data_IF_284328241799
#
_entry.id   IF_284328241799
#
_cell.length_a   1.000
_cell.length_b   1.000
_cell.length_c   1.000
_cell.angle_alpha   90.00
_cell.angle_beta   90.00
_cell.angle_gamma   90.00
#
_symmetry.space_group_name_H-M   'P 1'
#
loop_
_entity.id
_entity.type
_entity.pdbx_description
1 polymer ?
#
# COMPACT_ATOMS: atom_id res chain seq x y z
N UNK A 1 7.12 -13.53 12.34
CA UNK A 1 6.46 -11.99 13.21
C UNK A 1 7.99 -11.56 12.15
N UNK A 2 7.19 -9.61 12.91
CA UNK A 2 7.92 -8.72 12.06
C UNK A 2 9.41 -8.93 12.28
N UNK A 3 9.93 -9.49 13.58
CA UNK A 3 11.74 -10.12 13.62
C UNK A 3 12.10 -10.78 12.98
N UNK A 4 11.23 -11.64 12.30
CA UNK A 4 11.67 -12.89 11.42
C UNK A 4 11.96 -11.79 10.23
N UNK A 5 11.03 -11.32 9.93
CA UNK A 5 10.69 -10.48 8.28
C UNK A 5 12.46 -9.92 8.12
N UNK A 6 12.48 -8.77 9.63
CA UNK A 6 13.45 -7.81 9.60
C UNK A 6 15.09 -8.73 9.36
N UNK A 7 15.15 -9.85 9.95
CA UNK A 7 16.11 -10.65 9.97
C UNK A 7 16.51 -11.44 8.38
N UNK A 8 15.43 -11.78 7.83
CA UNK A 8 15.22 -11.58 6.25
C UNK A 8 15.92 -11.56 5.13
N UNK A 9 14.88 -9.72 5.62
CA UNK A 9 14.75 -9.24 4.54
C UNK A 9 15.60 -7.38 4.71
N UNK A 10 16.06 -7.49 5.88
CA UNK A 10 16.81 -6.25 6.81
C UNK A 10 16.21 -5.41 7.32
N UNK A 11 16.68 -5.08 8.37
CA UNK A 11 16.28 -4.50 9.81
C UNK A 11 15.70 -2.97 9.29
N UNK A 12 16.07 -2.18 8.25
CA UNK A 12 15.87 -0.94 7.76
C UNK A 12 14.73 -1.28 6.65
N UNK A 13 14.48 -2.05 6.09
CA UNK A 13 13.60 -2.73 5.19
C UNK A 13 12.15 -3.01 5.13
N UNK A 14 11.89 -3.11 6.24
CA UNK A 14 10.75 -3.82 7.82
C UNK A 14 10.05 -2.94 8.62
N UNK A 15 9.21 -2.26 7.95
CA UNK A 15 8.52 -1.47 9.65
C UNK A 15 7.57 -2.77 9.85
N UNK A 16 7.09 -2.75 11.50
CA UNK A 16 5.97 -3.17 12.11
C UNK A 16 5.02 -2.18 12.28
N UNK A 17 3.59 -2.15 11.53
CA UNK A 17 2.79 -1.69 12.00
C UNK A 17 1.49 -2.07 12.87
N UNK A 18 1.16 -1.62 14.00
CA UNK A 18 0.46 -1.82 14.76
C UNK A 18 -1.16 -1.33 13.99
N UNK A 19 -2.06 -3.04 14.07
CA UNK A 19 -3.66 -2.21 13.24
C UNK A 19 -4.48 -1.79 14.44
N UNK A 20 -4.31 -0.78 15.11
CA UNK A 20 -5.48 -0.12 15.88
C UNK A 20 -6.33 1.14 15.10
N UNK A 21 -7.35 1.57 16.02
CA UNK A 21 -8.13 2.47 15.44
C UNK A 21 -7.19 3.63 15.09
N UNK A 22 -6.71 3.87 15.76
CA UNK A 22 -5.79 5.70 15.35
C UNK A 22 -4.89 5.43 14.05
N UNK A 23 -4.07 4.16 13.75
CA UNK A 23 -3.64 3.77 12.38
C UNK A 23 -4.16 3.84 11.41
N UNK A 24 -5.23 3.03 11.91
CA UNK A 24 -6.50 2.75 11.11
C UNK A 24 -6.99 4.37 9.73
N UNK A 25 -7.46 4.91 10.99
CA UNK A 25 -7.47 6.07 10.33
C UNK A 25 -6.87 6.94 10.06
N UNK A 26 -5.63 6.96 10.38
CA UNK A 26 -4.57 7.54 9.63
C UNK A 26 -4.62 7.16 8.02
N UNK A 27 -4.22 5.93 8.53
CA UNK A 27 -3.85 4.94 6.92
C UNK A 27 -5.59 5.57 5.74
N UNK A 28 -6.53 5.52 6.14
CA UNK A 28 -7.95 5.66 5.89
C UNK A 28 -7.54 7.08 5.15
N UNK A 29 -7.45 8.55 5.96
CA UNK A 29 -6.85 9.74 5.81
C UNK A 29 -6.06 10.03 4.51
N UNK A 30 -4.51 9.10 4.84
CA UNK A 30 -4.44 9.19 3.31
C UNK A 30 -4.63 8.95 2.59
N UNK A 31 -4.91 7.53 2.59
CA UNK A 31 -5.83 6.77 1.00
C UNK A 31 -6.83 7.98 0.61
N UNK A 32 -8.13 8.66 1.20
CA UNK A 32 -8.57 9.30 0.51
C UNK A 32 -7.87 10.62 0.12
N UNK A 33 -6.89 11.20 0.36
CA UNK A 33 -6.31 12.55 0.29
C UNK A 33 -6.02 12.17 -1.42
N UNK A 34 -5.14 10.90 -0.96
CA UNK A 34 -4.26 10.55 -2.19
C UNK A 34 -5.36 10.04 -3.41
N UNK A 35 -6.54 9.57 -3.58
CA UNK A 35 -7.31 9.33 -4.51
C UNK A 35 -8.13 10.78 -4.71
N UNK A 36 -8.32 11.78 -3.73
CA UNK A 36 -8.90 13.15 -4.22
C UNK A 36 -8.02 13.78 -5.00
N UNK A 37 -6.43 13.59 -4.57
CA UNK A 37 -5.06 14.54 -5.00
C UNK A 37 -5.23 13.98 -6.57
N UNK A 38 -5.60 12.88 -7.41
CA UNK A 38 -5.07 11.83 -8.04
C UNK A 38 -3.91 11.41 -8.13
N UNK A 39 -3.47 11.32 -7.27
CA UNK A 39 -2.22 10.56 -7.13
C UNK A 39 -1.87 9.15 -7.13
N UNK A 40 -3.11 8.42 -6.78
CA UNK A 40 -2.92 7.17 -6.99
C UNK A 40 -4.04 6.91 -8.46
N UNK A 41 -4.13 5.81 -8.59
CA UNK A 41 -4.64 4.75 -9.81
C UNK A 41 -4.77 3.88 -9.23
N UNK A 42 -6.65 3.30 -9.70
CA UNK A 42 -6.90 1.92 -9.70
C UNK A 42 -6.90 1.16 -10.98
N UNK A 43 -6.50 0.50 -11.21
CA UNK A 43 -6.16 -0.52 -12.51
C UNK A 43 -7.63 -0.67 -13.49
N UNK A 44 -7.79 -0.33 -14.29
CA UNK A 44 -9.01 -0.75 -15.12
C UNK A 44 -9.24 -2.72 -15.10
N UNK A 45 -10.38 -2.83 -15.01
CA UNK A 45 -10.83 -4.27 -14.83
C UNK A 45 -10.72 -5.03 -13.55
N UNK A 46 -9.85 -4.24 -13.00
CA UNK A 46 -10.07 -4.89 -11.13
C UNK A 46 -10.76 -4.88 -10.66
N UNK A 47 -11.88 -5.85 -10.66
CA UNK A 47 -13.13 -5.74 -9.90
C UNK A 47 -13.00 -5.64 -8.49
N UNK A 48 -12.35 -6.95 -8.05
CA UNK A 48 -12.00 -7.29 -6.45
C UNK A 48 -11.60 -6.11 -5.53
N UNK A 49 -10.44 -5.48 -5.88
CA UNK A 49 -9.82 -3.81 -5.63
C UNK A 49 -10.88 -3.08 -5.09
N UNK A 50 -11.54 -2.83 -6.60
CA UNK A 50 -12.84 -1.64 -6.36
C UNK A 50 -13.70 -2.19 -5.03
N UNK A 51 -14.27 -3.63 -4.97
CA UNK A 51 -15.19 -3.90 -4.16
C UNK A 51 -14.20 -3.82 -2.82
N UNK A 52 -13.22 -3.80 -2.44
CA UNK A 52 -12.57 -3.81 -1.64
C UNK A 52 -12.73 -2.17 -0.61
N UNK A 53 -12.74 -1.47 -1.78
CA UNK A 53 -12.71 -0.07 -1.60
C UNK A 53 -14.13 0.67 -1.11
N UNK A 54 -14.93 0.13 -1.70
CA UNK A 54 -16.44 -0.06 -1.81
C UNK A 54 -16.67 -0.41 -0.28
N UNK A 55 -16.51 -1.33 -0.04
CA UNK A 55 -16.52 -2.31 1.57
C UNK A 55 -15.95 -1.48 2.73
N UNK A 56 -14.85 -0.49 2.48
CA UNK A 56 -14.59 0.14 3.65
C UNK A 56 -15.57 1.14 3.74
N UNK A 57 -15.84 1.52 5.25
CA UNK A 57 -16.93 2.31 5.42
C UNK A 57 -16.55 2.73 7.05
N UNK A 58 -16.75 4.10 7.01
CA UNK A 58 -16.54 5.13 8.18
C UNK A 58 -17.81 5.28 8.86
N UNK A 59 -17.79 4.76 10.38
CA UNK A 59 -18.57 4.67 10.93
C UNK A 59 -18.15 5.58 12.75
N UNK A 60 -18.99 6.69 12.07
CA UNK A 60 -18.72 7.25 13.32
C UNK A 60 -19.66 6.95 14.90
N UNK A 61 -19.19 6.48 15.99
CA UNK A 61 -20.06 6.77 17.27
C UNK A 61 -20.26 8.02 18.24
N UNK A 62 -21.19 7.70 19.06
CA UNK A 62 -21.63 8.54 19.99
C UNK A 62 -20.46 9.44 20.87
N UNK A 63 -19.25 8.64 21.14
CA UNK A 63 -17.88 9.57 21.41
C UNK A 63 -17.66 10.24 20.02
N UNK A 64 -17.86 10.42 18.67
CA UNK A 64 -16.96 11.30 17.65
C UNK A 64 -16.08 10.98 17.47
N UNK A 65 -15.55 9.99 17.60
CA UNK A 65 -14.13 9.32 17.20
C UNK A 65 -14.87 7.97 15.95
N UNK A 66 -13.88 8.66 14.42
CA UNK A 66 -14.51 7.70 12.93
C UNK A 66 -14.14 6.74 13.66
N UNK A 67 -14.29 5.64 13.13
CA UNK A 67 -13.69 4.09 13.19
C UNK A 67 -13.67 3.39 11.85
N UNK A 68 -12.75 2.98 11.51
CA UNK A 68 -13.60 2.34 9.91
C UNK A 68 -13.47 0.63 10.28
N UNK A 69 -14.39 -0.12 9.56
CA UNK A 69 -15.07 -1.14 9.60
C UNK A 69 -15.29 -2.08 7.80
N UNK A 70 -15.08 -3.05 8.29
CA UNK A 70 -15.11 -3.93 6.76
C UNK A 70 -16.07 -4.91 7.37
N UNK A 71 -16.94 -5.45 6.57
CA UNK A 71 -17.34 -6.67 7.39
C UNK A 71 -16.89 -7.92 6.78
N UNK A 72 -16.39 -8.82 7.38
CA UNK A 72 -15.67 -10.14 6.57
C UNK A 72 -16.92 -11.05 6.34
N UNK A 73 -16.09 -11.30 5.00
CA UNK A 73 -17.25 -12.00 3.63
C UNK A 73 -16.07 -13.35 3.34
N UNK A 74 -16.85 -14.38 2.61
CA UNK A 74 -15.48 -15.12 1.91
C UNK A 74 -14.39 -14.15 0.56
N UNK A 75 -14.93 -13.03 0.57
CA UNK A 75 -13.48 -12.34 0.08
C UNK A 75 -13.10 -11.67 0.93
N UNK A 76 -13.00 -11.43 2.49
CA UNK A 76 -12.32 -10.64 3.13
C UNK A 76 -12.21 -9.49 3.73
N UNK A 77 -11.29 -8.72 4.31
CA UNK A 77 -11.59 -7.96 5.20
C UNK A 77 -11.34 -6.83 4.05
N UNK A 78 -11.57 -6.91 2.68
CA UNK A 78 -10.72 -4.99 2.37
C UNK A 78 -9.26 -5.10 2.82
N UNK A 79 -8.92 -6.22 2.64
CA UNK A 79 -7.31 -6.48 2.65
C UNK A 79 -6.44 -5.48 1.99
N UNK A 80 -6.99 -5.90 0.13
CA UNK A 80 -6.36 -4.82 -0.84
C UNK A 80 -6.58 -3.54 -0.54
N UNK A 81 -7.38 -3.08 0.07
CA UNK A 81 -7.45 -1.33 0.30
C UNK A 81 -6.72 -1.35 1.55
N UNK A 82 -6.42 -2.08 2.75
CA UNK A 82 -4.77 -2.27 3.73
C UNK A 82 -4.17 -1.86 3.08
N UNK A 83 -3.54 -2.79 2.45
CA UNK A 83 -2.43 -2.79 1.73
C UNK A 83 -1.72 -2.11 0.90
N UNK A 84 -3.35 -1.32 0.00
CA UNK A 84 -2.63 0.14 -1.00
C UNK A 84 -2.22 1.11 0.34
N UNK A 85 -3.06 1.55 1.63
CA UNK A 85 -2.75 2.32 2.20
C UNK A 85 -1.43 2.00 2.91
N UNK A 86 -1.36 1.46 3.31
CA UNK A 86 -0.01 0.40 4.07
C UNK A 86 1.16 0.96 2.97
N UNK A 87 1.28 0.68 1.49
CA UNK A 87 2.14 1.30 0.92
C UNK A 87 2.00 2.94 0.56
N UNK A 88 0.64 3.56 1.02
CA UNK A 88 1.03 5.43 1.00
C UNK A 88 1.73 5.52 2.09
N UNK A 89 1.60 5.02 3.73
CA UNK A 89 2.05 5.16 4.89
C UNK A 89 3.56 4.97 4.39
N UNK A 90 4.16 4.27 3.99
CA UNK A 90 5.42 3.64 3.59
C UNK A 90 6.11 4.89 2.75
N UNK A 91 5.11 4.89 1.72
CA UNK A 91 5.51 5.92 1.12
C UNK A 91 5.96 7.96 1.71
N UNK A 92 5.07 7.69 2.64
CA UNK A 92 4.68 8.98 3.24
C UNK A 92 6.04 9.43 4.46
N UNK A 93 6.69 8.30 5.23
CA UNK A 93 7.62 8.26 6.05
C UNK A 93 8.66 7.45 5.54
N UNK A 94 8.74 7.15 4.29
CA UNK A 94 10.34 7.02 3.20
C UNK A 94 11.27 8.12 3.49
N UNK A 95 11.98 7.41 4.25
CA UNK A 95 13.75 8.50 4.18
C UNK A 95 14.39 8.27 2.75
N UNK A 96 14.72 8.91 1.72
CA UNK A 96 15.31 8.65 0.41
C UNK A 96 16.68 8.46 0.63
N UNK A 97 16.78 7.19 1.06
CA UNK A 97 18.59 6.42 1.11
C UNK A 97 18.74 6.25 -0.62
N UNK A 98 19.77 7.27 -0.92
CA UNK A 98 21.09 6.88 -2.43
C UNK A 98 20.44 5.48 -2.55
N UNK A 99 18.98 5.07 -3.31
CA UNK A 99 18.81 4.03 -4.15
C UNK A 99 20.07 3.36 -4.94
N UNK A 100 20.65 2.39 -4.35
CA UNK A 100 21.55 1.73 -5.57
C UNK A 100 20.83 0.65 -6.39
N UNK A 101 20.57 1.63 -7.58
CA UNK A 101 19.72 0.92 -8.52
C UNK A 101 20.32 -0.26 -9.41
N UNK A 102 19.82 -1.45 -8.65
CA UNK A 102 20.07 -2.99 -9.49
C UNK A 102 19.67 -2.90 -11.07
N UNK A 103 20.30 -2.53 -11.70
CA UNK A 103 19.90 -2.87 -13.09
C UNK A 103 19.72 -3.70 -13.33
N UNK A 104 18.53 -4.21 -14.13
CA UNK A 104 18.21 -5.62 -14.60
C UNK A 104 19.30 -5.60 -15.50
N UNK A 105 20.31 -6.67 -15.65
CA UNK A 105 21.62 -6.25 -16.72
C UNK A 105 20.94 -5.99 -18.06
N UNK A 106 21.43 -5.25 -19.34
CA UNK A 106 20.98 -4.52 -20.22
C UNK A 106 20.80 -5.24 -21.20
N UNK A 107 19.57 -5.54 -21.52
CA UNK A 107 18.82 -6.76 -22.89
C UNK A 107 20.05 -6.51 -23.76
N UNK A 108 20.28 -7.88 -24.28
CA UNK A 108 21.65 -8.00 -24.85
C UNK A 108 20.95 -7.89 -26.54
N UNK A 109 19.70 -7.43 -26.68
CA UNK A 109 19.03 -7.34 -28.26
C UNK A 109 20.36 -5.80 -28.88
N UNK A 110 21.09 -5.29 -28.60
CA UNK A 110 21.73 -4.66 -28.97
C UNK A 110 22.65 -4.89 -29.68
N UNK A 111 22.68 -6.13 -30.17
CA UNK A 111 23.78 -6.96 -31.07
C UNK A 111 23.16 -7.20 -32.79
N UNK A 112 21.90 -6.58 -33.21
CA UNK A 112 21.69 -6.43 -34.42
C UNK A 112 21.70 -5.69 -35.27
N UNK A 113 22.33 -4.20 -34.94
CA UNK A 113 22.29 -3.29 -35.52
C UNK A 113 23.68 -2.67 -35.67
N UNK A 114 24.59 -3.27 -35.04
CA UNK A 114 25.86 -2.63 -35.29
C UNK A 114 26.34 -3.72 -36.74
N UNK A 115 25.86 -3.14 -38.01
CA UNK A 115 26.12 -3.52 -39.03
C UNK A 115 25.48 -3.37 -40.44
N UNK A 116 24.68 -2.40 -39.98
CA UNK A 116 23.76 -1.53 -41.78
C UNK A 116 24.09 -0.21 -41.60
#
# INVERSE_FOLDING_TARGET
MVEDAKYQHGKQRVQGVLFNVATKLNMATLGKNAFEDKQIRIPQGDSDLRADLHKLKKITGSTGQPRFVAESDSAGHADRTWACFLALLAAKDAVLMPVKAHSRRPRVSRKLTQGY
#
